data_IF_682011566920
#
_entry.id   IF_682011566920
#
_cell.length_a   1.000
_cell.length_b   1.000
_cell.length_c   1.000
_cell.angle_alpha   90.00
_cell.angle_beta   90.00
_cell.angle_gamma   90.00
#
_symmetry.space_group_name_H-M   'P 1'
#
loop_
_entity.id
_entity.type
_entity.pdbx_description
1 polymer ?
#
# COMPACT_ATOMS: atom_id res chain seq x y z
N UNK A 1 2.21 -5.56 -8.48
CA UNK A 1 3.04 -4.45 -7.68
C UNK A 1 3.26 -4.92 -6.50
N UNK A 2 4.73 -5.83 -5.78
CA UNK A 2 4.54 -5.74 -4.59
C UNK A 2 5.46 -4.89 -3.63
N UNK A 3 4.78 -4.19 -2.39
CA UNK A 3 5.58 -3.24 -2.13
C UNK A 3 5.69 -3.97 -0.89
N UNK A 4 7.58 -3.46 -0.07
CA UNK A 4 7.80 -4.33 0.90
C UNK A 4 6.83 -4.18 2.06
N UNK A 5 6.64 -5.30 2.95
CA UNK A 5 5.55 -5.90 4.01
C UNK A 5 6.15 -4.35 5.20
N UNK A 6 5.41 -4.35 5.61
CA UNK A 6 5.35 -3.13 7.02
C UNK A 6 4.97 -1.48 6.38
N UNK A 7 4.27 -1.52 5.86
CA UNK A 7 3.62 -0.45 4.74
C UNK A 7 2.20 -0.73 5.14
N UNK A 8 0.87 0.00 5.81
CA UNK A 8 -0.37 0.18 5.09
C UNK A 8 -0.33 0.82 4.08
N UNK A 9 -0.84 0.47 3.25
CA UNK A 9 -1.07 0.80 1.93
C UNK A 9 -2.45 0.61 1.49
N UNK A 10 -3.17 1.11 0.58
CA UNK A 10 -4.42 0.70 -0.07
C UNK A 10 -4.25 -0.11 -1.31
N UNK A 11 -5.20 -1.05 -0.82
CA UNK A 11 -5.43 -1.66 -2.29
C UNK A 11 -7.17 -2.34 -2.65
N UNK A 12 -7.40 -2.36 -3.50
CA UNK A 12 -8.74 -2.90 -4.18
C UNK A 12 -9.07 -4.49 -3.94
N UNK A 13 -9.64 -4.67 -2.93
CA UNK A 13 -10.43 -5.68 -2.43
C UNK A 13 -11.83 -5.69 -2.82
N UNK A 14 -11.68 -7.04 -2.17
CA UNK A 14 -13.39 -7.67 -2.15
C UNK A 14 -13.62 -7.95 -0.43
N UNK A 15 -14.73 -7.66 0.13
CA UNK A 15 -15.42 -7.61 1.42
C UNK A 15 -16.47 -8.67 1.28
N UNK A 16 -16.17 -10.05 2.02
CA UNK A 16 -17.22 -10.93 2.06
C UNK A 16 -16.94 -11.60 4.28
N UNK A 17 -18.30 -11.62 4.49
CA UNK A 17 -18.04 -12.11 6.05
C UNK A 17 -17.31 -11.44 6.69
N UNK A 18 -17.00 -10.87 6.73
CA UNK A 18 -15.85 -10.08 7.79
C UNK A 18 -14.37 -9.80 7.46
N UNK A 19 -14.53 -10.69 6.16
CA UNK A 19 -12.89 -10.82 5.91
C UNK A 19 -12.89 -10.10 4.34
N UNK A 20 -11.69 -9.97 4.24
CA UNK A 20 -11.15 -8.75 2.56
C UNK A 20 -10.16 -9.73 1.89
N UNK A 21 -10.23 -9.64 0.63
CA UNK A 21 -9.05 -10.09 -0.28
C UNK A 21 -8.89 -9.34 -1.31
N UNK A 22 -7.68 -9.16 -1.68
CA UNK A 22 -6.93 -8.11 -2.47
C UNK A 22 -7.52 -8.72 -3.64
N UNK A 23 -7.60 -8.02 -4.76
CA UNK A 23 -7.86 -8.29 -6.23
C UNK A 23 -6.84 -8.39 -7.16
N UNK A 24 -6.57 -9.71 -7.48
CA UNK A 24 -5.27 -10.27 -8.27
C UNK A 24 -5.60 -9.54 -9.48
N UNK A 25 -4.29 -9.68 -10.27
CA UNK A 25 -3.96 -9.44 -11.77
C UNK A 25 -4.13 -8.62 -12.27
N UNK A 26 -4.27 -7.27 -11.56
CA UNK A 26 -4.66 -5.71 -12.56
C UNK A 26 -3.99 -5.27 -13.06
N UNK A 27 -4.35 -4.94 -14.66
CA UNK A 27 -3.08 -4.14 -15.57
C UNK A 27 -2.84 -2.66 -14.66
N UNK A 28 -1.79 -2.22 -14.46
CA UNK A 28 -1.93 -1.42 -13.93
C UNK A 28 -0.72 -0.47 -14.87
N UNK A 29 -1.43 0.66 -14.85
CA UNK A 29 -0.60 1.94 -16.25
C UNK A 29 1.08 2.25 -16.10
N UNK A 30 1.14 2.76 -16.49
CA UNK A 30 2.59 3.67 -16.22
C UNK A 30 2.58 4.71 -15.74
N UNK A 31 1.06 5.63 -15.60
CA UNK A 31 0.90 6.43 -14.95
C UNK A 31 1.05 6.10 -13.64
N UNK A 32 -0.04 5.06 -13.60
CA UNK A 32 -0.54 4.16 -12.44
C UNK A 32 0.45 3.99 -11.54
N UNK A 33 1.69 3.32 -12.03
CA UNK A 33 2.73 3.07 -11.16
C UNK A 33 3.42 4.10 -10.71
N UNK A 34 3.67 5.22 -10.79
CA UNK A 34 4.08 6.36 -10.68
C UNK A 34 3.77 6.60 -9.54
N UNK A 35 2.18 7.02 -9.71
CA UNK A 35 1.64 7.75 -8.92
C UNK A 35 1.72 6.65 -7.25
N UNK A 36 1.16 5.38 -7.32
CA UNK A 36 1.69 4.47 -6.42
C UNK A 36 2.95 4.57 -5.77
N UNK A 37 4.09 5.05 -6.48
CA UNK A 37 5.09 4.81 -5.87
C UNK A 37 5.75 6.19 -5.45
N UNK A 38 5.21 7.29 -5.70
CA UNK A 38 5.04 8.76 -4.68
C UNK A 38 4.41 8.09 -3.98
N UNK A 39 3.14 7.88 -3.63
CA UNK A 39 2.27 8.10 -2.66
C UNK A 39 3.10 6.61 -1.57
N UNK A 40 3.53 5.81 -1.89
CA UNK A 40 4.38 3.79 -1.11
C UNK A 40 5.45 5.39 -0.38
N UNK A 41 5.85 6.28 -1.16
CA UNK A 41 6.85 7.40 -0.58
C UNK A 41 6.65 7.82 0.56
N UNK A 42 5.78 8.68 0.25
CA UNK A 42 5.36 9.51 1.28
C UNK A 42 4.72 8.46 2.76
N UNK A 43 4.09 7.49 2.88
CA UNK A 43 3.65 6.55 3.39
C UNK A 43 5.03 6.02 4.42
N UNK A 44 6.07 5.51 3.69
CA UNK A 44 7.18 5.47 4.28
C UNK A 44 8.08 6.64 5.31
N UNK A 45 7.51 7.54 5.19
CA UNK A 45 8.41 8.73 5.29
C UNK A 45 7.70 8.67 6.74
N UNK A 46 5.96 8.87 6.17
CA UNK A 46 5.37 9.25 7.81
C UNK A 46 5.52 7.75 8.76
N UNK A 47 5.50 6.83 8.03
CA UNK A 47 6.04 5.50 9.25
C UNK A 47 6.91 5.71 9.70
N UNK A 48 8.57 6.34 9.08
CA UNK A 48 9.78 6.98 9.55
C UNK A 48 9.71 7.79 10.86
N UNK A 49 9.04 8.85 10.45
CA UNK A 49 8.89 10.24 11.20
C UNK A 49 8.07 9.48 12.70
N UNK A 50 7.09 8.41 12.55
CA UNK A 50 6.81 8.21 14.20
C UNK A 50 6.96 6.66 14.82
N UNK A 51 8.42 6.10 13.83
CA UNK A 51 9.35 5.18 14.34
C UNK A 51 9.50 5.57 15.95
N UNK A 52 9.93 6.66 16.28
CA UNK A 52 10.55 6.64 17.73
C UNK A 52 9.56 6.58 18.73
N UNK A 53 7.95 6.57 18.35
CA UNK A 53 7.07 6.06 19.37
C UNK A 53 7.00 4.82 19.50
N UNK A 54 7.44 3.52 19.37
CA UNK A 54 7.10 2.54 18.79
C UNK A 54 8.11 1.68 19.08
N UNK A 55 8.92 1.85 20.24
CA UNK A 55 9.33 1.40 21.47
C UNK A 55 10.10 -0.09 20.92
#
# INVERSE_FOLDING_TARGET
>A
MAFPKGVIYGYPVTCREGGYRIVPDLEISEFSKAKMQATYQELVEERDSVKHLLG
#
